data_IF_484187620155
#
_entry.id   IF_484187620155
#
_cell.length_a   1.000
_cell.length_b   1.000
_cell.length_c   1.000
_cell.angle_alpha   90.00
_cell.angle_beta   90.00
_cell.angle_gamma   90.00
#
_symmetry.space_group_name_H-M   'P 1'
#
loop_
_entity.id
_entity.type
_entity.pdbx_description
1 polymer ?
#
# COMPACT_ATOMS: atom_id res chain seq x y z
N UNK A 1 10.59 34.00 19.75
CA UNK A 1 11.18 34.18 20.93
C UNK A 1 10.51 33.76 22.41
N UNK A 2 9.67 34.41 22.60
CA UNK A 2 8.73 34.02 23.81
C UNK A 2 8.40 32.56 23.89
N UNK A 3 7.92 31.93 22.44
CA UNK A 3 7.01 30.57 22.42
C UNK A 3 8.25 29.72 22.90
N UNK A 4 9.13 30.09 21.78
CA UNK A 4 10.14 29.30 21.87
C UNK A 4 11.23 28.93 22.95
N UNK A 5 11.38 30.05 23.99
CA UNK A 5 11.79 30.01 25.59
C UNK A 5 11.23 29.28 26.23
N UNK A 6 9.74 29.65 26.18
CA UNK A 6 8.29 28.44 27.08
C UNK A 6 8.64 27.00 26.68
N UNK A 7 9.04 26.67 25.24
CA UNK A 7 9.14 25.44 24.83
C UNK A 7 10.10 24.56 25.77
N UNK A 8 11.52 25.83 25.46
CA UNK A 8 12.92 24.72 26.17
C UNK A 8 12.76 25.01 27.57
N UNK A 9 12.06 25.69 28.51
CA UNK A 9 11.65 25.71 29.46
C UNK A 9 11.16 24.42 30.30
N UNK A 10 9.71 24.23 29.34
CA UNK A 10 9.12 22.95 29.97
C UNK A 10 9.35 22.03 29.36
N UNK A 11 10.13 21.71 28.70
CA UNK A 11 11.03 20.34 27.77
C UNK A 11 11.65 19.75 28.91
N UNK A 12 12.16 20.17 29.64
CA UNK A 12 13.01 19.07 31.09
C UNK A 12 11.75 18.90 32.24
N UNK A 13 11.01 19.25 32.38
CA UNK A 13 9.57 18.90 33.43
C UNK A 13 8.74 17.86 33.35
N UNK A 14 9.16 17.37 31.95
CA UNK A 14 8.70 16.04 31.48
C UNK A 14 7.05 15.83 32.02
N UNK A 15 6.17 16.60 31.85
CA UNK A 15 4.73 16.89 32.58
C UNK A 15 3.92 15.71 31.62
N UNK A 16 3.41 14.40 32.31
CA UNK A 16 3.04 13.69 32.33
C UNK A 16 1.34 14.00 32.19
N UNK A 17 1.34 14.67 30.83
CA UNK A 17 -0.35 14.97 30.43
C UNK A 17 -0.94 14.08 30.55
N UNK A 18 -2.54 13.96 30.31
CA UNK A 18 -3.01 12.49 30.48
C UNK A 18 -2.60 12.81 29.03
N UNK A 19 -3.02 10.77 28.61
CA UNK A 19 -3.31 11.07 27.27
C UNK A 19 -4.29 11.41 26.14
N UNK A 20 -5.73 11.69 27.36
CA UNK A 20 -6.82 12.05 26.84
C UNK A 20 -6.98 13.72 26.29
N UNK A 21 -5.98 14.49 27.58
CA UNK A 21 -5.65 15.73 26.84
C UNK A 21 -4.97 15.75 25.65
N UNK A 22 -3.72 14.74 25.52
CA UNK A 22 -3.26 15.04 24.03
C UNK A 22 -3.93 14.64 22.89
N UNK A 23 -5.07 13.73 22.99
CA UNK A 23 -5.84 13.53 21.93
C UNK A 23 -6.63 14.89 21.97
N UNK A 24 -7.25 15.40 22.85
CA UNK A 24 -8.22 16.74 22.28
C UNK A 24 -7.62 17.75 21.97
N UNK A 25 -6.26 17.65 22.20
CA UNK A 25 -5.38 18.76 21.73
C UNK A 25 -5.58 18.78 20.15
N UNK A 26 -4.93 17.41 19.84
CA UNK A 26 -4.51 16.59 18.56
C UNK A 26 -5.76 16.93 17.31
N UNK A 27 -6.71 16.39 18.09
CA UNK A 27 -8.04 16.54 17.66
C UNK A 27 -8.55 18.28 17.04
N UNK A 28 -8.14 19.22 17.75
CA UNK A 28 -8.57 20.75 17.89
C UNK A 28 -7.61 20.98 17.68
N UNK A 29 -6.22 20.61 16.88
CA UNK A 29 -5.30 20.75 15.92
C UNK A 29 -5.96 20.75 14.45
N UNK A 30 -5.78 18.91 14.70
CA UNK A 30 -6.63 18.82 13.33
C UNK A 30 -7.71 19.63 12.70
N UNK A 31 -8.99 19.91 13.92
CA UNK A 31 -10.14 20.12 13.22
C UNK A 31 -10.32 21.94 12.81
N UNK A 32 -8.99 22.22 13.40
CA UNK A 32 -8.88 23.64 13.07
C UNK A 32 -8.08 24.48 11.62
N UNK A 33 -7.55 22.65 11.41
CA UNK A 33 -6.26 23.00 10.33
C UNK A 33 -7.01 23.34 8.79
N UNK A 34 -6.74 24.63 8.31
CA UNK A 34 -7.41 24.64 6.97
C UNK A 34 -7.50 23.25 6.36
N UNK A 35 -8.70 22.57 5.96
CA UNK A 35 -8.72 21.83 4.79
C UNK A 35 -8.55 22.65 3.42
N UNK A 36 -7.16 21.52 3.39
CA UNK A 36 -7.14 21.82 1.76
C UNK A 36 -8.01 21.49 0.66
N UNK A 37 -8.41 22.43 -0.10
CA UNK A 37 -9.31 22.74 -1.16
C UNK A 37 -8.73 21.53 -2.01
N UNK A 38 -9.48 20.43 -1.64
CA UNK A 38 -9.21 19.05 -2.82
C UNK A 38 -10.19 19.37 -3.83
N UNK A 39 -9.83 18.92 -5.05
CA UNK A 39 -9.73 18.76 -6.30
C UNK A 39 -11.53 17.56 -6.31
N UNK A 40 -12.08 17.37 -5.37
CA UNK A 40 -13.13 16.72 -5.27
C UNK A 40 -13.65 15.55 -6.64
N UNK A 41 -12.56 14.99 -6.91
CA UNK A 41 -12.39 14.23 -7.87
C UNK A 41 -11.84 12.76 -7.28
N UNK A 42 -12.52 12.18 -6.55
CA UNK A 42 -11.99 10.54 -6.05
C UNK A 42 -12.75 9.60 -6.97
N UNK A 43 -12.42 8.85 -7.45
CA UNK A 43 -13.02 7.63 -8.53
C UNK A 43 -12.69 6.37 -7.33
N UNK A 44 -13.82 5.64 -6.86
CA UNK A 44 -13.78 4.25 -6.52
C UNK A 44 -13.89 3.39 -7.72
N UNK A 45 -12.58 2.55 -7.37
CA UNK A 45 -13.11 1.16 -8.05
C UNK A 45 -13.42 -0.36 -7.14
N UNK A 46 -14.00 -0.76 -7.25
CA UNK A 46 -14.78 -1.89 -6.83
C UNK A 46 -14.58 -3.28 -7.80
N UNK A 47 -14.19 -4.03 -6.93
CA UNK A 47 -13.93 -5.30 -7.14
C UNK A 47 -15.33 -6.30 -6.95
N UNK A 48 -16.16 -6.06 -8.14
CA UNK A 48 -17.47 -6.82 -8.14
C UNK A 48 -17.64 -8.34 -8.43
N UNK A 49 -18.58 -8.65 -7.98
CA UNK A 49 -18.55 -10.34 -8.13
C UNK A 49 -18.64 -10.81 -9.96
N UNK A 50 -19.12 -9.99 -10.76
CA UNK A 50 -18.89 -10.04 -12.18
C UNK A 50 -17.27 -9.95 -12.61
N UNK A 51 -16.27 -8.79 -12.00
CA UNK A 51 -14.97 -9.35 -11.76
C UNK A 51 -14.38 -10.14 -11.63
N UNK A 52 -14.94 -10.58 -9.87
CA UNK A 52 -14.33 -11.79 -9.62
C UNK A 52 -14.38 -12.96 -10.32
N UNK A 53 -15.67 -13.44 -11.17
CA UNK A 53 -16.22 -14.53 -12.22
C UNK A 53 -15.40 -14.36 -13.31
N UNK A 54 -15.01 -13.08 -14.08
CA UNK A 54 -14.22 -13.00 -15.30
C UNK A 54 -12.20 -13.39 -15.09
N UNK A 55 -11.97 -12.67 -13.74
CA UNK A 55 -10.58 -13.09 -13.78
C UNK A 55 -10.32 -13.56 -12.34
N UNK A 56 -10.95 -14.29 -11.80
CA UNK A 56 -10.94 -15.64 -11.18
C UNK A 56 -10.72 -14.88 -9.49
N UNK A 57 -10.74 -15.83 -8.78
CA UNK A 57 -10.78 -15.46 -7.39
C UNK A 57 -9.91 -14.44 -6.83
N UNK A 58 -10.22 -14.06 -5.87
CA UNK A 58 -9.33 -12.88 -5.21
C UNK A 58 -8.76 -13.36 -3.90
N UNK A 59 -7.25 -13.17 -3.31
CA UNK A 59 -6.47 -12.26 -4.31
C UNK A 59 -6.34 -12.58 -5.07
N UNK A 60 -5.90 -11.33 -6.18
CA UNK A 60 -5.52 -11.41 -7.42
C UNK A 60 -4.20 -11.59 -7.66
N UNK A 61 -3.01 -11.62 -8.27
CA UNK A 61 -1.88 -11.88 -8.81
C UNK A 61 -1.16 -10.55 -8.68
N UNK A 62 -0.09 -10.05 -8.13
CA UNK A 62 0.76 -8.37 -8.25
C UNK A 62 0.91 -8.06 -9.10
N UNK A 63 1.28 -9.28 -10.47
CA UNK A 63 1.07 -8.28 -11.59
C UNK A 63 0.30 -8.32 -12.28
N UNK A 64 -1.36 -8.52 -11.60
CA UNK A 64 -3.06 -8.15 -12.52
C UNK A 64 -2.93 -6.91 -11.78
N UNK A 65 -2.78 -6.95 -10.84
CA UNK A 65 -3.05 -5.24 -9.56
C UNK A 65 -2.06 -3.91 -10.31
N UNK A 66 -0.68 -4.42 -10.76
CA UNK A 66 -0.10 -3.74 -11.89
C UNK A 66 -0.63 -3.09 -13.09
N UNK A 67 -1.08 -4.14 -13.98
CA UNK A 67 -2.16 -3.74 -14.87
C UNK A 67 -2.76 -2.93 -14.80
N UNK A 68 -4.16 -3.17 -13.70
CA UNK A 68 -5.16 -2.66 -13.38
C UNK A 68 -4.42 -1.31 -12.98
N UNK A 69 -3.74 -0.41 -12.26
CA UNK A 69 -2.96 0.46 -12.08
C UNK A 69 -2.42 1.24 -13.21
N UNK A 70 -1.52 0.11 -14.55
CA UNK A 70 -1.39 1.34 -15.63
C UNK A 70 -2.47 1.59 -16.39
N UNK A 71 -3.80 0.71 -16.39
CA UNK A 71 -5.11 1.50 -16.82
C UNK A 71 -5.43 2.34 -16.45
N UNK A 72 -5.86 2.53 -14.67
CA UNK A 72 -6.06 3.83 -14.44
C UNK A 72 -5.25 4.71 -14.78
N UNK A 73 -4.09 5.16 -14.32
CA UNK A 73 -3.18 5.74 -14.90
C UNK A 73 -3.06 6.02 -16.38
N UNK A 74 -3.44 5.52 -17.27
CA UNK A 74 -4.22 5.61 -18.73
C UNK A 74 -5.19 6.14 -18.94
N UNK A 75 -6.07 6.24 -18.02
CA UNK A 75 -7.50 6.65 -18.00
C UNK A 75 -7.24 8.40 -17.44
N UNK A 76 -6.11 8.82 -17.16
CA UNK A 76 -6.20 10.10 -16.27
C UNK A 76 -6.02 10.56 -14.65
N UNK A 77 -5.52 8.98 -13.93
CA UNK A 77 -5.57 9.09 -12.38
C UNK A 77 -4.57 9.77 -12.30
N UNK A 78 -4.50 10.80 -11.82
CA UNK A 78 -3.00 11.01 -10.86
C UNK A 78 -2.22 10.54 -9.81
N UNK A 79 -3.27 9.68 -9.10
CA UNK A 79 -2.52 8.70 -7.71
C UNK A 79 -3.62 7.55 -7.91
N UNK A 80 -2.77 6.09 -7.73
CA UNK A 80 -3.39 5.32 -7.46
C UNK A 80 -3.57 4.44 -6.24
N UNK A 81 -4.52 4.81 -5.15
CA UNK A 81 -4.70 4.20 -3.55
C UNK A 81 -5.30 2.79 -4.00
N UNK A 82 -4.64 1.88 -2.95
CA UNK A 82 -4.99 0.32 -2.88
C UNK A 82 -5.49 0.23 -1.11
N UNK A 83 -6.62 -0.04 -1.25
CA UNK A 83 -7.42 -0.37 0.19
C UNK A 83 -6.58 -1.60 1.10
N UNK A 84 -5.58 -2.00 0.59
CA UNK A 84 -4.98 -3.38 0.89
C UNK A 84 -3.22 -3.19 0.97
N UNK A 85 -2.80 -4.27 2.29
CA UNK A 85 -1.34 -4.22 2.24
C UNK A 85 -0.49 -5.57 1.26
N UNK A 86 0.41 -5.21 0.65
CA UNK A 86 1.17 -6.17 -0.09
C UNK A 86 2.53 -6.43 1.21
N UNK A 87 2.18 -7.18 1.98
CA UNK A 87 3.57 -7.02 2.92
C UNK A 87 4.26 -8.20 2.51
N UNK A 88 3.83 -9.58 1.96
CA UNK A 88 4.68 -10.62 1.76
C UNK A 88 4.89 -10.57 0.34
N UNK A 89 5.81 -10.85 -0.45
CA UNK A 89 6.18 -11.20 -1.78
C UNK A 89 5.38 -12.26 -2.14
N UNK A 90 5.13 -11.69 -3.81
CA UNK A 90 3.74 -12.29 -4.74
C UNK A 90 3.88 -13.88 -4.07
N UNK A 91 3.11 -14.62 -3.66
CA UNK A 91 2.49 -15.93 -4.15
C UNK A 91 2.10 -16.50 -5.06
N UNK A 92 1.81 -15.75 -5.91
CA UNK A 92 1.34 -16.55 -7.03
C UNK A 92 2.04 -15.82 -8.44
N UNK A 93 3.65 -15.86 -7.79
CA UNK A 93 4.23 -15.38 -9.36
C UNK A 93 4.94 -17.06 -9.42
N UNK A 94 5.55 -17.06 -10.46
CA UNK A 94 5.48 -18.23 -11.72
C UNK A 94 6.85 -18.83 -10.69
N UNK A 95 7.64 -18.25 -10.47
CA UNK A 95 9.13 -18.41 -9.67
C UNK A 95 8.65 -18.67 -8.42
N UNK A 96 7.87 -18.69 -7.57
CA UNK A 96 7.57 -18.68 -6.63
C UNK A 96 7.08 -20.21 -6.10
N UNK A 97 5.89 -20.10 -7.25
CA UNK A 97 5.19 -21.33 -7.59
C UNK A 97 6.14 -22.89 -8.10
N UNK A 98 7.13 -22.38 -8.76
CA UNK A 98 8.16 -23.75 -9.07
C UNK A 98 9.00 -23.98 -8.10
N UNK A 99 9.70 -23.05 -7.39
CA UNK A 99 10.18 -22.78 -6.03
C UNK A 99 9.27 -24.07 -4.96
N UNK A 100 8.06 -23.97 -4.93
CA UNK A 100 7.23 -24.63 -3.67
C UNK A 100 6.71 -25.89 -4.58
N UNK A 101 6.45 -25.74 -5.37
CA UNK A 101 6.25 -27.23 -6.27
C UNK A 101 7.23 -28.16 -6.29
N UNK A 102 8.49 -27.55 -6.42
CA UNK A 102 9.80 -28.68 -6.31
C UNK A 102 9.74 -29.21 -5.03
N UNK A 103 9.58 -28.30 -3.53
CA UNK A 103 9.79 -28.89 -2.39
C UNK A 103 8.79 -29.29 -1.67
N UNK A 104 7.68 -29.26 -2.00
CA UNK A 104 6.20 -30.26 -1.83
C UNK A 104 5.82 -31.08 -2.37
N UNK A 105 6.43 -31.19 -4.09
CA UNK A 105 5.97 -32.40 -4.52
C UNK A 105 6.85 -33.10 -5.16
N UNK A 106 8.11 -32.71 -5.00
CA UNK A 106 9.54 -33.34 -5.73
C UNK A 106 9.28 -32.90 -7.41
N UNK A 107 8.37 -32.12 -7.52
CA UNK A 107 8.00 -31.83 -9.62
C UNK A 107 8.88 -30.09 -9.76
N UNK A 108 9.42 -30.84 -10.30
CA UNK A 108 10.35 -29.62 -11.10
C UNK A 108 9.86 -29.01 -12.40
N UNK A 109 9.39 -28.06 -12.23
CA UNK A 109 8.39 -27.47 -13.13
C UNK A 109 9.35 -26.09 -13.81
N UNK A 110 9.65 -26.61 -15.44
CA UNK A 110 10.08 -25.25 -15.71
C UNK A 110 9.93 -24.83 -17.00
N UNK A 111 9.37 -23.24 -16.68
CA UNK A 111 8.71 -22.64 -18.05
C UNK A 111 9.73 -22.53 -19.17
N UNK A 112 9.40 -22.72 -20.03
CA UNK A 112 10.11 -22.43 -21.47
C UNK A 112 10.45 -21.05 -21.29
N UNK A 113 9.60 -20.08 -21.44
CA UNK A 113 9.24 -18.90 -21.16
C UNK A 113 8.65 -17.99 -20.31
N UNK A 114 9.47 -17.18 -19.42
CA UNK A 114 8.56 -16.29 -18.63
C UNK A 114 8.75 -15.25 -19.04
N UNK A 115 7.13 -14.43 -19.08
CA UNK A 115 7.22 -12.88 -19.54
C UNK A 115 8.02 -11.94 -18.74
N UNK A 116 8.34 -11.02 -19.08
CA UNK A 116 9.29 -10.29 -18.04
C UNK A 116 8.50 -9.58 -17.16
N UNK A 117 7.44 -9.21 -17.70
CA UNK A 117 6.28 -8.46 -16.68
C UNK A 117 5.74 -9.46 -15.71
N UNK A 118 6.08 -10.58 -15.58
CA UNK A 118 6.11 -11.59 -14.33
C UNK A 118 6.79 -12.11 -13.57
N UNK A 119 8.14 -11.42 -13.81
CA UNK A 119 9.29 -11.52 -12.99
C UNK A 119 9.80 -10.86 -11.97
N UNK A 120 9.31 -9.29 -12.07
CA UNK A 120 9.44 -8.35 -10.54
C UNK A 120 8.53 -8.18 -10.06
N UNK A 121 9.05 -8.54 -8.12
CA UNK A 121 9.69 -7.65 -7.33
C UNK A 121 10.23 -8.07 -6.35
N UNK A 122 11.34 -8.68 -6.34
CA UNK A 122 12.55 -9.00 -5.56
C UNK A 122 13.72 -8.29 -5.31
N UNK A 123 14.15 -7.39 -6.83
CA UNK A 123 15.53 -6.40 -6.69
C UNK A 123 15.19 -4.80 -6.45
N UNK A 124 14.89 -4.73 -5.29
CA UNK A 124 14.92 -3.42 -4.61
C UNK A 124 15.29 -3.11 -3.06
N UNK A 125 16.29 -3.45 -2.81
CA UNK A 125 17.04 -3.06 -1.56
C UNK A 125 18.37 -3.82 -1.42
N UNK A 126 19.58 -3.10 -1.56
CA UNK A 126 20.60 -3.45 -2.14
C UNK A 126 21.79 -2.02 -2.69
N UNK A 127 21.58 -1.00 -1.87
CA UNK A 127 22.58 -0.21 -2.51
C UNK A 127 22.46 0.66 -0.99
#
# INVERSE_FOLDING_TARGET
>A
MAVTALFLLLYPLKLRLPVALDHKLYDSLLTSAPLQKTTGLAVVVDIDEKSLKRFGQWPWPRYRMAQLAERLFRCGALAVSFDMVFAEPDRTSLLRLSEEMARDLDVEVRFQEVPEKSVTSGKAGGM
#
